data_IF_993054319878
#
_entry.id   IF_993054319878
#
_cell.length_a   1.000
_cell.length_b   1.000
_cell.length_c   1.000
_cell.angle_alpha   90.00
_cell.angle_beta   90.00
_cell.angle_gamma   90.00
#
_symmetry.space_group_name_H-M   'P 1'
#
loop_
_entity.id
_entity.type
_entity.pdbx_description
1 polymer ?
#
# COMPACT_ATOMS: atom_id res chain seq x y z
N UNK A 1 16.11 3.99 -15.94
CA UNK A 1 15.24 2.62 -15.85
C UNK A 1 13.73 2.67 -16.95
N UNK A 2 13.79 1.24 -18.02
CA UNK A 2 12.74 1.31 -18.50
C UNK A 2 11.84 0.42 -17.85
N UNK A 3 10.58 0.93 -17.60
CA UNK A 3 9.87 0.33 -16.70
C UNK A 3 8.69 -1.03 -17.37
N UNK A 4 8.48 -0.39 -18.57
CA UNK A 4 7.44 -1.54 -19.54
C UNK A 4 6.45 -1.53 -18.74
N UNK A 5 5.52 -0.44 -18.56
CA UNK A 5 4.62 -0.49 -18.16
C UNK A 5 3.53 0.26 -19.09
N UNK A 6 3.85 1.10 -19.99
CA UNK A 6 3.21 1.77 -21.17
C UNK A 6 2.35 0.38 -21.43
N UNK A 7 0.73 0.59 -21.70
CA UNK A 7 -0.34 0.46 -22.22
C UNK A 7 -0.85 -1.09 -20.56
N UNK A 8 -0.01 -1.33 -19.99
CA UNK A 8 -0.01 -2.07 -18.78
C UNK A 8 -1.53 -1.54 -18.33
N UNK A 9 -2.35 -2.58 -17.91
CA UNK A 9 -3.65 -2.18 -16.65
C UNK A 9 -3.65 -2.72 -15.47
N UNK A 10 -3.98 -1.17 -14.79
CA UNK A 10 -3.02 -1.15 -13.44
C UNK A 10 -4.61 -0.56 -12.39
N UNK A 11 -4.99 -1.46 -11.08
CA UNK A 11 -5.79 -1.14 -10.59
C UNK A 11 -5.21 -0.61 -8.92
N UNK A 12 -5.48 0.37 -8.74
CA UNK A 12 -4.89 1.46 -7.22
C UNK A 12 -6.20 1.96 -6.43
N UNK A 13 -5.69 0.72 -5.24
CA UNK A 13 -6.85 0.88 -3.96
C UNK A 13 -6.01 2.84 -3.28
N UNK A 14 -7.11 2.97 -2.54
CA UNK A 14 -6.72 4.31 -1.76
C UNK A 14 -6.43 5.35 -2.76
N UNK A 15 -6.88 5.51 -4.08
CA UNK A 15 -5.74 6.24 -5.00
C UNK A 15 -6.44 7.95 -5.00
N UNK A 16 -7.38 8.10 -4.32
CA UNK A 16 -7.96 9.82 -4.22
C UNK A 16 -6.74 10.75 -3.67
N UNK A 17 -5.58 9.61 -2.78
CA UNK A 17 -4.77 10.79 -2.20
C UNK A 17 -3.88 10.06 -1.87
N UNK A 18 -2.95 10.62 -0.88
CA UNK A 18 -1.32 10.95 -0.75
C UNK A 18 -0.36 9.81 -1.79
N UNK A 19 0.01 8.87 -1.03
CA UNK A 19 0.67 7.31 -1.88
C UNK A 19 0.35 7.13 -2.88
N UNK A 20 -1.39 6.61 -2.58
CA UNK A 20 -1.95 5.94 -4.11
C UNK A 20 -1.94 6.79 -4.84
N UNK A 21 -2.71 8.32 -4.86
CA UNK A 21 -2.83 9.27 -5.80
C UNK A 21 -1.24 9.41 -6.29
N UNK A 22 -0.05 9.42 -5.53
CA UNK A 22 1.27 9.72 -6.32
C UNK A 22 0.94 8.09 -7.04
N UNK A 23 1.48 6.85 -7.02
CA UNK A 23 1.00 5.49 -7.76
C UNK A 23 0.39 5.98 -8.93
N UNK A 24 -1.04 6.39 -8.34
CA UNK A 24 -1.81 6.78 -10.27
C UNK A 24 -1.34 7.97 -10.84
N UNK A 25 -0.59 8.59 -10.87
CA UNK A 25 0.05 10.00 -11.31
C UNK A 25 1.30 9.19 -12.22
N UNK A 26 2.15 8.47 -11.27
CA UNK A 26 3.69 7.71 -11.61
C UNK A 26 3.14 6.47 -13.00
N UNK A 27 2.57 5.59 -12.55
CA UNK A 27 1.56 4.43 -13.58
C UNK A 27 1.48 5.72 -14.86
N UNK A 28 0.66 6.31 -14.56
CA UNK A 28 -0.01 7.15 -15.94
C UNK A 28 1.05 7.92 -16.76
N UNK A 29 2.01 8.23 -16.27
CA UNK A 29 3.15 9.15 -16.61
C UNK A 29 4.38 7.93 -17.41
N UNK A 30 4.18 6.54 -16.72
CA UNK A 30 4.59 5.71 -17.47
C UNK A 30 3.38 4.88 -18.48
N UNK A 31 2.34 5.61 -19.11
CA UNK A 31 1.55 5.59 -20.10
C UNK A 31 0.89 3.92 -20.13
N UNK A 32 0.83 3.69 -18.45
CA UNK A 32 0.08 2.60 -17.89
C UNK A 32 -1.71 3.34 -18.35
N UNK A 33 -2.47 2.33 -17.80
CA UNK A 33 -3.91 2.49 -17.98
C UNK A 33 -4.49 2.30 -16.78
N UNK A 34 -4.81 3.03 -16.16
CA UNK A 34 -5.50 3.34 -14.20
C UNK A 34 -6.55 3.13 -13.95
N UNK A 35 -7.12 2.50 -13.14
CA UNK A 35 -8.18 2.52 -12.48
C UNK A 35 -8.15 2.85 -11.12
N UNK A 36 -8.82 3.29 -10.72
CA UNK A 36 -8.95 4.09 -8.88
C UNK A 36 -10.15 3.43 -8.30
N UNK A 37 -10.16 2.81 -7.09
CA UNK A 37 -10.89 2.63 -6.16
C UNK A 37 -10.41 3.29 -4.72
N UNK A 38 -11.39 4.14 -4.15
CA UNK A 38 -11.11 4.60 -3.27
C UNK A 38 -12.76 5.00 -2.41
N UNK A 39 -12.65 5.83 -1.36
CA UNK A 39 -14.32 5.58 -0.40
C UNK A 39 -14.00 7.18 -0.81
N UNK A 40 -13.21 7.98 -1.38
CA UNK A 40 -13.54 9.02 -1.30
C UNK A 40 -13.99 9.02 -2.55
N UNK A 41 -14.81 10.44 -3.38
CA UNK A 41 -15.24 10.54 -4.41
C UNK A 41 -13.82 11.16 -5.18
N UNK A 42 -13.79 10.85 -6.53
CA UNK A 42 -12.71 11.97 -7.41
C UNK A 42 -13.24 10.98 -8.68
N UNK A 43 -12.32 12.25 -9.49
CA UNK A 43 -11.87 11.71 -11.22
C UNK A 43 -11.36 10.55 -11.53
N UNK A 44 -12.64 9.69 -12.03
CA UNK A 44 -12.17 8.29 -12.70
C UNK A 44 -11.80 7.29 -11.15
N UNK A 45 -12.57 7.95 -10.29
CA UNK A 45 -13.05 6.67 -8.94
C UNK A 45 -14.25 6.05 -9.15
N UNK A 46 -14.03 4.74 -8.96
CA UNK A 46 -14.73 3.59 -8.57
C UNK A 46 -14.99 4.12 -7.26
N UNK A 47 -15.98 4.28 -6.56
CA UNK A 47 -16.05 4.55 -5.37
C UNK A 47 -17.01 3.22 -4.37
N UNK A 48 -15.91 2.37 -3.76
CA UNK A 48 -15.81 1.51 -2.54
C UNK A 48 -15.28 1.90 -1.46
N UNK A 49 -15.49 1.22 -0.01
CA UNK A 49 -14.97 0.90 1.01
C UNK A 49 -14.04 -0.17 1.20
N UNK A 50 -13.33 -0.63 1.34
CA UNK A 50 -12.15 -1.81 1.27
C UNK A 50 -12.62 -2.91 2.46
N UNK A 51 -13.31 -2.38 3.45
CA UNK A 51 -14.02 -3.39 4.55
C UNK A 51 -15.22 -3.41 3.86
N UNK A 52 -15.91 -3.04 2.98
CA UNK A 52 -17.22 -3.87 2.37
C UNK A 52 -16.86 -4.61 1.58
N UNK A 53 -16.79 -5.99 1.31
CA UNK A 53 -16.31 -7.36 0.43
C UNK A 53 -17.20 -6.90 -0.58
N UNK A 54 -18.81 -7.24 -0.64
CA UNK A 54 -19.40 -7.05 -1.83
C UNK A 54 -19.52 -5.87 -2.72
N UNK A 55 -18.85 -4.44 -2.14
CA UNK A 55 -18.72 -3.54 -2.73
C UNK A 55 -17.33 -3.32 -3.33
N UNK A 56 -16.14 -3.67 -2.86
CA UNK A 56 -15.27 -3.74 -3.44
C UNK A 56 -14.96 -4.64 -4.06
N UNK A 57 -15.85 -6.04 -4.20
CA UNK A 57 -15.56 -6.79 -5.68
C UNK A 57 -16.67 -6.12 -6.60
N UNK A 58 -17.46 -5.86 -6.36
CA UNK A 58 -17.85 -5.10 -7.58
C UNK A 58 -17.22 -3.60 -8.32
N UNK A 59 -16.25 -2.84 -6.96
CA UNK A 59 -15.78 -1.82 -7.98
C UNK A 59 -14.06 -2.24 -8.76
N UNK A 60 -13.72 -3.77 -8.08
CA UNK A 60 -12.73 -4.59 -9.21
C UNK A 60 -13.08 -4.67 -9.93
N UNK A 61 -13.74 -5.30 -10.32
CA UNK A 61 -14.59 -6.24 -11.39
C UNK A 61 -14.86 -4.77 -12.48
N UNK A 62 -15.80 -3.75 -12.04
CA UNK A 62 -15.92 -2.63 -13.00
C UNK A 62 -14.99 -2.27 -13.62
N UNK A 63 -13.72 -2.18 -12.54
CA UNK A 63 -12.17 -1.59 -13.14
C UNK A 63 -11.56 -2.84 -14.07
N UNK A 64 -11.85 -3.93 -14.01
CA UNK A 64 -10.64 -4.60 -14.74
C UNK A 64 -11.84 -4.90 -15.81
N UNK A 65 -13.09 -5.37 -15.88
CA UNK A 65 -13.75 -4.79 -16.82
C UNK A 65 -13.33 -3.83 -18.26
N UNK A 66 -13.32 -2.47 -17.36
CA UNK A 66 -13.22 -1.41 -18.56
C UNK A 66 -11.94 -1.17 -18.52
N UNK A 67 -10.89 -1.94 -18.24
CA UNK A 67 -9.23 -1.67 -18.46
C UNK A 67 -9.00 -3.32 -19.54
N UNK A 68 -9.97 -4.34 -19.58
CA UNK A 68 -9.77 -5.42 -20.23
C UNK A 68 -8.89 -6.43 -19.88
N UNK A 69 -9.00 -6.87 -18.21
CA UNK A 69 -8.19 -7.22 -17.28
C UNK A 69 -7.48 -6.36 -16.63
N UNK A 70 -6.23 -7.02 -15.41
CA UNK A 70 -5.60 -6.73 -14.74
C UNK A 70 -3.65 -6.90 -15.32
N UNK A 71 -2.79 -6.28 -15.21
CA UNK A 71 -1.35 -6.53 -15.22
C UNK A 71 -0.79 -6.34 -13.87
N UNK A 72 -1.47 -5.20 -13.21
CA UNK A 72 -1.02 -5.03 -11.48
C UNK A 72 -2.03 -4.52 -10.80
N UNK A 73 -1.91 -4.95 -9.37
CA UNK A 73 -2.85 -4.19 -8.86
C UNK A 73 -1.69 -3.23 -7.55
N UNK A 74 -1.98 -2.29 -7.00
CA UNK A 74 -1.27 -1.57 -5.72
C UNK A 74 -2.50 -1.49 -4.52
N UNK A 75 -2.02 -1.97 -3.75
CA UNK A 75 -3.02 -1.89 -2.82
C UNK A 75 -2.40 -0.89 -1.81
N UNK A 76 -3.10 0.51 -1.77
CA UNK A 76 -2.61 1.46 -0.85
C UNK A 76 -3.26 2.08 -0.10
N UNK A 77 -5.16 1.46 0.06
CA UNK A 77 -6.04 1.93 0.78
C UNK A 77 -5.07 1.53 2.50
N UNK A 78 -5.58 2.25 3.57
CA UNK A 78 -4.94 2.38 4.77
C UNK A 78 -5.38 3.20 5.62
N UNK A 79 -5.64 3.32 7.08
CA UNK A 79 -5.50 4.19 8.13
C UNK A 79 -4.49 3.94 9.42
N UNK A 80 -4.61 5.09 9.75
CA UNK A 80 -3.08 5.16 10.94
C UNK A 80 -3.79 4.70 12.30
N UNK A 81 -5.26 4.98 12.60
CA UNK A 81 -6.16 4.57 13.36
C UNK A 81 -5.06 5.32 14.89
N UNK A 82 -5.86 5.26 16.15
CA UNK A 82 -5.63 6.22 17.02
C UNK A 82 -4.01 6.53 17.59
N UNK A 83 -3.34 7.60 17.10
CA UNK A 83 -2.25 7.53 17.37
C UNK A 83 -1.84 7.70 18.07
N UNK A 84 -0.75 7.56 18.82
CA UNK A 84 0.05 8.21 20.41
C UNK A 84 -1.09 7.79 21.30
N UNK A 85 -2.17 7.05 21.24
CA UNK A 85 -2.98 6.74 22.17
C UNK A 85 -2.33 5.04 23.44
N UNK A 86 -2.21 5.13 24.50
CA UNK A 86 -1.19 4.25 25.62
C UNK A 86 -2.41 3.03 25.15
N UNK A 87 -2.11 1.99 25.71
CA UNK A 87 -2.69 0.27 25.51
C UNK A 87 -3.66 0.65 26.41
N UNK A 88 -3.72 0.86 27.25
CA UNK A 88 -4.92 0.94 28.31
C UNK A 88 -5.76 1.72 27.53
N UNK A 89 -5.86 2.56 26.79
CA UNK A 89 -6.57 3.66 26.41
C UNK A 89 -7.05 3.30 24.63
N UNK A 90 -6.74 2.16 24.35
CA UNK A 90 -6.82 1.69 22.99
C UNK A 90 -8.06 0.67 22.97
N UNK A 91 -9.48 1.08 22.40
CA UNK A 91 -10.43 0.20 22.77
C UNK A 91 -10.50 -1.02 21.34
N UNK A 92 -10.79 -2.20 21.61
CA UNK A 92 -11.16 -3.56 20.66
C UNK A 92 -11.73 -3.03 19.70
N UNK A 93 -12.54 -2.20 19.07
CA UNK A 93 -13.31 -1.65 18.06
C UNK A 93 -12.38 -0.72 17.89
N UNK A 94 -11.49 0.42 18.09
CA UNK A 94 -10.36 0.78 17.42
C UNK A 94 -8.80 -0.34 16.56
N UNK A 95 -8.99 -1.42 17.59
CA UNK A 95 -8.34 -1.84 16.90
C UNK A 95 -8.84 -3.06 15.92
N UNK A 96 -9.48 -3.42 15.88
CA UNK A 96 -10.39 -3.98 14.48
C UNK A 96 -10.22 -3.02 13.53
N UNK A 97 -10.88 -2.05 13.92
CA UNK A 97 -11.34 -0.82 12.63
C UNK A 97 -10.08 -1.15 11.88
N UNK A 98 -8.72 -0.70 12.46
CA UNK A 98 -7.41 -0.82 11.63
C UNK A 98 -7.37 -2.01 11.00
N UNK A 99 -7.27 -2.94 11.86
CA UNK A 99 -7.20 -4.55 10.90
C UNK A 99 -8.10 -4.60 9.98
N UNK A 100 -9.23 -4.43 9.92
CA UNK A 100 -10.38 -4.52 8.94
C UNK A 100 -9.64 -3.72 7.45
N UNK A 101 -9.29 -2.31 7.38
CA UNK A 101 -9.08 -1.69 5.90
C UNK A 101 -8.05 -2.06 6.21
N UNK A 102 -6.56 -2.00 6.91
CA UNK A 102 -5.09 -2.16 6.50
C UNK A 102 -4.68 -3.92 6.18
N UNK A 103 -5.67 -4.46 6.78
CA UNK A 103 -5.30 -6.02 6.46
C UNK A 103 -6.27 -6.80 5.62
N UNK A 104 -7.60 -6.83 6.24
CA UNK A 104 -8.56 -7.74 5.62
C UNK A 104 -9.67 -6.84 3.90
N UNK A 105 -8.87 -5.41 4.33
CA UNK A 105 -9.23 -5.29 3.48
C UNK A 105 -8.30 -5.23 1.69
N UNK A 106 -6.85 -5.24 2.27
CA UNK A 106 -5.66 -5.80 1.00
C UNK A 106 -5.97 -7.20 0.50
N UNK A 107 -6.13 -7.83 1.55
CA UNK A 107 -6.80 -9.30 1.61
C UNK A 107 -7.80 -9.45 0.59
N UNK A 108 -8.88 -8.64 0.86
CA UNK A 108 -9.98 -8.86 -0.22
C UNK A 108 -9.75 -8.14 -1.17
N UNK A 109 -8.87 -7.18 -1.51
CA UNK A 109 -8.40 -6.69 -2.72
C UNK A 109 -7.84 -7.60 -3.67
N UNK A 110 -6.62 -8.67 -2.88
CA UNK A 110 -5.88 -9.47 -3.86
C UNK A 110 -7.15 -10.64 -4.33
N UNK A 111 -7.60 -11.02 -3.05
CA UNK A 111 -9.02 -12.14 -3.83
C UNK A 111 -9.68 -12.03 -4.82
N UNK A 112 -10.50 -10.73 -4.46
CA UNK A 112 -11.22 -10.46 -5.75
C UNK A 112 -10.33 -9.74 -7.23
N UNK A 113 -8.90 -9.24 -7.18
CA UNK A 113 -8.19 -9.26 -8.33
C UNK A 113 -7.86 -10.03 -9.04
N UNK A 114 -7.39 -11.24 -7.78
CA UNK A 114 -6.65 -12.50 -8.73
C UNK A 114 -7.36 -12.67 -10.37
N UNK A 115 -8.28 -13.36 -10.34
CA UNK A 115 -8.86 -13.80 -11.54
C UNK A 115 -8.97 -13.28 -12.64
N UNK A 116 -8.20 -11.83 -12.39
CA UNK A 116 -8.35 -10.65 -13.21
C UNK A 116 -6.61 -10.71 -13.90
N UNK A 117 -5.42 -11.44 -13.13
CA UNK A 117 -4.37 -11.29 -13.03
C UNK A 117 -3.58 -12.25 -13.80
N UNK A 118 -3.46 -11.71 -15.26
CA UNK A 118 -2.05 -12.98 -15.71
C UNK A 118 -1.00 -13.54 -15.16
N UNK A 119 -0.40 -14.87 -15.79
CA UNK A 119 1.20 -15.14 -15.19
C UNK A 119 1.72 -13.89 -15.64
N UNK A 120 2.92 -13.60 -14.72
CA UNK A 120 4.06 -12.93 -15.01
C UNK A 120 2.83 -11.41 -13.89
N UNK A 121 1.66 -11.08 -13.84
CA UNK A 121 1.11 -10.13 -13.35
C UNK A 121 1.60 -9.79 -11.76
N UNK A 122 1.30 -8.68 -11.30
CA UNK A 122 2.08 -8.03 -10.12
C UNK A 122 1.43 -7.43 -8.99
N UNK A 123 1.26 -7.32 -7.98
CA UNK A 123 0.81 -6.95 -6.88
C UNK A 123 1.75 -6.52 -5.68
N UNK A 124 1.54 -5.15 -5.44
CA UNK A 124 2.16 -4.77 -4.84
C UNK A 124 1.75 -3.59 -3.31
N UNK A 125 1.64 -4.00 -2.57
CA UNK A 125 1.25 -3.65 -0.76
C UNK A 125 1.72 -2.79 -0.58
N UNK A 126 1.33 -1.84 0.13
CA UNK A 126 1.99 -0.89 1.35
C UNK A 126 1.71 -1.36 2.74
N UNK A 127 2.60 -1.96 3.14
CA UNK A 127 3.51 -1.66 4.88
C UNK A 127 3.78 -0.46 4.94
N UNK A 128 4.45 -0.63 6.00
CA UNK A 128 5.13 0.30 6.84
C UNK A 128 6.30 -0.38 7.72
N UNK A 129 7.44 0.71 7.45
CA UNK A 129 8.41 0.47 8.65
C UNK A 129 8.41 -0.31 9.82
N UNK A 130 6.94 0.40 10.20
CA UNK A 130 6.20 -0.20 11.34
C UNK A 130 5.71 -1.25 11.55
N UNK A 131 6.16 -2.05 10.50
CA UNK A 131 6.09 -3.67 10.57
C UNK A 131 7.67 -4.04 11.37
N UNK A 132 8.34 -3.46 11.80
CA UNK A 132 10.34 -4.11 12.16
C UNK A 132 10.03 -2.82 13.11
N UNK A 133 9.83 -1.51 13.34
CA UNK A 133 10.08 -1.01 14.15
C UNK A 133 8.70 -0.23 14.83
N UNK A 134 8.95 0.14 16.09
CA UNK A 134 7.61 0.81 17.05
C UNK A 134 7.56 1.97 17.38
N UNK A 135 6.59 2.74 17.67
CA UNK A 135 6.68 3.97 18.44
C UNK A 135 5.48 3.84 19.79
N UNK A 136 5.42 4.14 20.92
CA UNK A 136 4.29 3.95 21.90
C UNK A 136 3.55 4.51 21.43
N UNK A 137 1.98 4.04 21.54
CA UNK A 137 1.09 4.27 20.93
C UNK A 137 0.69 4.35 19.87
N UNK A 138 1.12 2.68 19.14
CA UNK A 138 1.05 2.69 17.64
C UNK A 138 0.17 1.09 17.64
N UNK A 139 0.09 0.07 18.87
CA UNK A 139 -0.08 -1.27 18.65
C UNK A 139 -0.93 -1.69 17.60
N UNK A 140 -2.44 -0.94 17.66
CA UNK A 140 -3.01 -1.27 16.18
C UNK A 140 -1.98 -1.19 14.85
N UNK A 141 -1.58 -0.20 14.15
CA UNK A 141 -0.87 0.32 13.56
C UNK A 141 0.08 -0.92 13.07
N UNK A 142 1.08 -1.12 13.84
CA UNK A 142 2.09 -1.77 14.22
C UNK A 142 1.87 -3.41 13.57
N UNK A 143 0.47 -3.70 14.40
CA UNK A 143 0.22 -4.97 14.19
C UNK A 143 -0.39 -5.12 12.87
N UNK A 144 -0.93 -4.12 12.23
CA UNK A 144 -1.58 -4.33 10.82
C UNK A 144 -0.41 -4.02 9.79
N UNK A 145 0.51 -3.32 9.84
CA UNK A 145 1.74 -3.52 8.76
C UNK A 145 2.51 -5.01 9.21
N UNK A 146 2.67 -5.35 10.12
CA UNK A 146 3.19 -6.76 10.46
C UNK A 146 2.16 -7.71 9.72
N UNK A 147 1.26 -7.76 9.98
CA UNK A 147 0.49 -9.05 8.83
C UNK A 147 0.25 -8.42 7.77
N UNK A 148 0.86 -7.33 6.73
CA UNK A 148 0.45 -7.11 5.49
C UNK A 148 1.96 -7.74 5.26
N UNK A 149 2.95 -8.16 5.83
CA UNK A 149 4.37 -8.18 5.42
C UNK A 149 4.34 -9.68 5.30
N UNK A 150 3.33 -10.11 6.74
CA UNK A 150 3.49 -12.00 6.40
C UNK A 150 2.43 -12.47 5.70
N UNK A 151 1.71 -11.60 5.13
CA UNK A 151 0.53 -12.03 4.07
C UNK A 151 0.94 -11.82 2.75
N UNK A 152 2.30 -11.00 2.42
CA UNK A 152 2.67 -10.59 1.22
C UNK A 152 3.65 -12.17 0.83
N UNK A 153 4.34 -13.06 2.00
CA UNK A 153 5.19 -13.91 1.91
C UNK A 153 4.30 -15.70 1.75
N UNK A 154 3.32 -15.24 2.37
CA UNK A 154 2.19 -16.08 2.15
C UNK A 154 1.83 -16.01 0.36
N UNK A 155 1.22 -14.87 -0.04
CA UNK A 155 0.74 -14.64 -1.34
C UNK A 155 1.79 -15.15 -2.41
N UNK A 156 2.86 -15.20 -1.75
CA UNK A 156 3.97 -15.38 -3.17
C UNK A 156 4.29 -16.71 -3.38
N UNK A 157 3.85 -17.62 -2.56
CA UNK A 157 4.19 -18.66 -2.28
C UNK A 157 2.69 -19.81 -3.00
N UNK A 158 1.62 -18.67 -2.07
CA UNK A 158 0.31 -19.59 -2.77
C UNK A 158 -0.04 -19.52 -3.91
N UNK A 159 0.21 -18.32 -4.94
CA UNK A 159 -0.71 -18.27 -5.96
C UNK A 159 1.12 -17.91 -6.91
N UNK A 160 1.46 -18.92 -7.46
CA UNK A 160 2.41 -19.07 -8.69
C UNK A 160 1.95 -18.60 -9.93
N UNK A 161 2.98 -17.57 -10.75
CA UNK A 161 2.52 -16.72 -11.65
C UNK A 161 2.50 -15.69 -11.51
N UNK A 162 2.17 -15.44 -10.52
CA UNK A 162 2.04 -13.68 -10.05
C UNK A 162 3.08 -13.57 -8.79
N UNK A 163 3.75 -11.93 -8.95
CA UNK A 163 4.46 -11.93 -7.92
C UNK A 163 4.04 -10.87 -6.88
N UNK A 164 4.24 -11.63 -5.69
CA UNK A 164 3.61 -10.02 -4.68
C UNK A 164 4.90 -9.54 -3.48
N UNK A 165 4.86 -8.24 -3.72
CA UNK A 165 5.72 -7.71 -2.88
C UNK A 165 5.01 -6.53 -1.83
N UNK A 166 5.81 -5.88 -0.98
CA UNK A 166 5.67 -4.96 -0.08
C UNK A 166 6.09 -4.05 0.15
N UNK A 167 6.01 -2.84 -0.40
CA UNK A 167 6.78 -1.74 0.27
C UNK A 167 6.68 -0.82 1.74
N UNK A 168 7.54 -1.00 2.35
CA UNK A 168 7.19 -0.25 3.82
C UNK A 168 8.32 0.78 3.78
N UNK A 169 7.27 2.12 3.54
CA UNK A 169 7.67 3.09 3.99
C UNK A 169 7.79 3.81 5.37
N UNK A 170 9.11 4.93 5.75
CA UNK A 170 8.84 5.23 6.74
C UNK A 170 7.91 6.55 6.49
N UNK A 171 8.08 7.76 7.51
CA UNK A 171 6.95 8.94 7.11
C UNK A 171 6.91 9.68 6.14
N UNK A 172 5.82 9.77 5.40
CA UNK A 172 5.76 10.29 4.45
C UNK A 172 4.71 11.72 4.30
N UNK A 173 5.05 12.33 3.54
CA UNK A 173 4.36 13.99 3.33
C UNK A 173 3.09 13.53 2.61
N UNK A 174 2.01 13.34 3.56
CA UNK A 174 0.44 12.82 3.39
C UNK A 174 -0.51 13.27 4.15
N UNK A 175 -1.68 13.56 2.92
CA UNK A 175 -2.78 13.69 4.13
C UNK A 175 -2.89 13.59 5.23
N UNK A 176 -2.64 12.12 5.94
CA UNK A 176 -3.14 10.97 6.81
C UNK A 176 -1.63 11.71 7.90
N UNK A 177 -0.40 11.53 7.42
CA UNK A 177 0.73 11.84 8.29
C UNK A 177 0.51 13.63 8.79
N UNK A 178 0.46 14.09 8.06
CA UNK A 178 0.01 15.88 8.74
C UNK A 178 -1.17 15.45 9.45
N UNK A 179 -2.31 14.77 9.79
CA UNK A 179 -3.43 14.95 10.43
C UNK A 179 -2.44 14.18 11.97
N UNK A 180 -2.05 12.99 11.44
CA UNK A 180 -1.28 12.79 12.76
C UNK A 180 -0.33 13.44 13.41
N UNK A 181 1.14 13.88 12.93
CA UNK A 181 1.90 14.25 13.65
C UNK A 181 1.97 16.10 13.07
N UNK A 182 1.28 16.28 12.10
CA UNK A 182 0.98 17.96 12.50
C UNK A 182 2.73 18.66 11.62
N UNK A 183 3.25 19.69 12.75
CA UNK A 183 4.12 20.32 12.43
C UNK A 183 5.36 19.49 12.44
N UNK A 184 5.35 18.82 13.02
CA UNK A 184 6.83 17.87 13.03
C UNK A 184 7.38 17.34 11.68
N UNK A 185 6.56 17.25 10.43
CA UNK A 185 6.77 17.01 8.97
C UNK A 185 7.27 18.29 8.67
N UNK A 186 8.00 19.58 9.46
CA UNK A 186 8.10 20.81 8.90
C UNK A 186 9.13 20.82 9.90
N UNK A 187 9.71 20.28 10.43
CA UNK A 187 11.67 19.75 10.96
C UNK A 187 12.45 19.31 10.00
N UNK A 188 12.69 19.72 9.47
CA UNK A 188 14.50 20.32 8.43
C UNK A 188 15.02 18.64 8.83
N UNK A 189 14.97 18.64 10.50
CA UNK A 189 16.01 17.43 11.03
C UNK A 189 15.29 16.12 10.93
N UNK A 190 14.11 15.94 10.92
CA UNK A 190 13.10 14.51 10.51
C UNK A 190 13.03 14.09 9.07
N UNK A 191 13.32 13.18 8.71
CA UNK A 191 13.46 12.30 7.77
C UNK A 191 11.90 12.12 7.14
N UNK A 192 11.22 12.94 5.95
CA UNK A 192 10.15 12.70 5.80
C UNK A 192 10.03 12.62 4.00
N UNK A 193 9.68 11.21 3.42
CA UNK A 193 10.21 10.84 2.72
C UNK A 193 8.53 12.14 1.46
N UNK A 194 8.67 12.46 0.52
CA UNK A 194 7.78 12.11 -0.54
C UNK A 194 6.86 11.69 -0.67
N UNK A 195 5.52 11.17 -1.25
CA UNK A 195 4.71 10.35 -2.23
C UNK A 195 5.07 9.81 -3.03
N UNK A 196 5.91 10.59 -4.17
CA UNK A 196 6.46 10.18 -5.08
C UNK A 196 7.75 9.21 -5.14
N UNK A 197 8.28 9.35 -3.64
CA UNK A 197 9.78 8.71 -3.76
C UNK A 197 9.19 7.08 -3.49
N UNK A 198 8.17 6.91 -2.69
CA UNK A 198 7.24 5.51 -2.54
C UNK A 198 6.72 5.29 -3.65
N UNK A 199 6.40 6.03 -4.75
CA UNK A 199 5.45 5.70 -5.89
C UNK A 199 6.61 5.13 -6.66
N UNK A 200 7.59 5.76 -6.70
CA UNK A 200 8.95 5.13 -7.75
C UNK A 200 9.28 3.54 -7.58
N UNK A 201 9.27 3.21 -5.84
CA UNK A 201 9.18 2.10 -5.73
C UNK A 201 8.32 0.67 -6.12
N UNK A 202 7.05 1.21 -6.07
CA UNK A 202 6.10 0.45 -6.38
C UNK A 202 6.04 0.50 -7.51
N UNK A 203 6.54 1.49 -8.87
CA UNK A 203 6.78 1.10 -9.96
C UNK A 203 7.85 0.18 -10.62
N UNK A 204 8.78 0.26 -9.89
CA UNK A 204 9.86 -0.65 -9.46
C UNK A 204 9.62 -2.23 -9.40
N UNK A 205 8.96 -2.44 -8.23
CA UNK A 205 8.41 -3.95 -8.01
C UNK A 205 6.65 -4.27 -8.82
N UNK A 206 6.26 -3.47 -9.68
CA UNK A 206 5.18 -3.86 -10.62
C UNK A 206 5.69 -4.05 -11.86
N UNK A 207 7.15 -3.25 -12.13
CA UNK A 207 8.04 -3.76 -13.75
C UNK A 207 8.55 -5.00 -13.55
N UNK A 208 8.89 -5.74 -14.88
CA UNK A 208 9.64 -6.61 -15.30
C UNK A 208 10.74 -6.54 -14.96
N UNK A 209 11.56 -5.25 -14.66
CA UNK A 209 12.74 -4.77 -14.12
C UNK A 209 13.20 -5.46 -12.45
N UNK A 210 11.95 -5.89 -12.04
CA UNK A 210 12.13 -6.36 -10.11
C UNK A 210 12.12 -7.88 -10.41
N UNK A 211 11.84 -8.55 -11.90
CA UNK A 211 11.09 -10.06 -12.40
C UNK A 211 11.62 -11.30 -10.74
N UNK A 212 13.12 -11.09 -10.66
CA UNK A 212 13.66 -11.96 -9.40
C UNK A 212 12.78 -11.67 -8.10
N UNK A 213 12.00 -10.47 -8.03
CA UNK A 213 11.63 -10.29 -6.73
C UNK A 213 10.35 -10.52 -6.11
N UNK A 214 10.24 -11.43 -5.70
CA UNK A 214 8.98 -12.30 -5.05
C UNK A 214 8.77 -12.11 -3.30
N UNK A 215 7.79 -12.45 -2.62
CA UNK A 215 7.69 -12.27 -1.34
C UNK A 215 8.57 -11.21 -0.55
N UNK A 216 9.11 -10.06 -1.26
CA UNK A 216 9.78 -9.51 -0.42
C UNK A 216 9.21 -8.29 0.25
N UNK A 217 9.59 -7.63 1.13
CA UNK A 217 9.36 -6.18 2.16
C UNK A 217 10.51 -5.56 1.74
N UNK A 218 10.20 -4.39 1.14
CA UNK A 218 11.35 -3.91 0.61
C UNK A 218 11.01 -2.45 1.20
N UNK A 219 11.65 -2.19 2.73
CA UNK A 219 12.26 -0.83 3.39
C UNK A 219 12.79 0.38 2.76
N UNK A 220 11.84 1.22 2.78
CA UNK A 220 12.41 2.83 2.02
C UNK A 220 11.83 3.53 3.42
N UNK A 221 13.00 3.84 4.52
CA UNK A 221 13.20 4.59 5.72
C UNK A 221 14.54 5.64 5.72
N UNK A 222 15.17 5.58 4.98
CA UNK A 222 16.58 6.08 4.97
C UNK A 222 17.32 5.73 6.29
N UNK A 223 17.38 4.19 6.11
CA UNK A 223 17.97 3.52 7.24
C UNK A 223 17.66 3.71 8.60
N UNK A 224 16.40 4.28 9.01
CA UNK A 224 16.18 4.67 10.16
C UNK A 224 16.28 2.94 10.92
N UNK A 225 15.02 2.25 10.42
CA UNK A 225 15.29 0.52 10.88
C UNK A 225 16.84 -0.25 11.25
N UNK A 226 17.58 0.14 10.42
CA UNK A 226 19.31 -0.01 10.26
C UNK A 226 20.17 0.73 11.09
N UNK A 227 19.46 1.66 11.94
CA UNK A 227 20.41 2.08 12.92
C UNK A 227 20.28 1.31 14.57
N UNK A 228 21.78 0.76 15.01
CA UNK A 228 21.44 0.57 16.26
C UNK A 228 21.80 1.27 17.07
N UNK A 229 20.72 0.89 18.92
CA UNK A 229 20.84 2.00 20.08
C UNK A 229 21.86 2.10 20.77
N UNK A 230 23.35 1.27 20.36
CA UNK A 230 24.28 1.22 20.69
C UNK A 230 24.93 2.22 20.40
N UNK A 231 25.52 3.17 21.35
CA UNK A 231 26.66 4.40 20.87
C UNK A 231 27.70 3.32 20.37
N UNK A 232 28.27 3.84 19.28
CA UNK A 232 29.44 3.14 18.46
C UNK A 232 30.76 4.24 19.04
#
# INVERSE_FOLDING_TARGET
MRTDLAGKAVLVTGGASGIGLACVRAFRAEGARVGVVDRAPGPDVVRADVTDEPALAAAVDTVARRLGGLDVVVGCAGVSGPVGTPLAGTSAAGFATVLAVNVTGQFLLVKHALPWLPDGGAVVLLGSDSAFTAAPGMVPYCASKGAVVAMTRALAVEVPGVRFNCVCPSVVDTPMARADLGAVLDDPAFPVQQAGDVARQVLFLASPASRPVNGQAVLADFGMSARSAFPA
#
